data_IF_002775318071
#
_entry.id   IF_002775318071
#
_cell.length_a   1.000
_cell.length_b   1.000
_cell.length_c   1.000
_cell.angle_alpha   90.00
_cell.angle_beta   90.00
_cell.angle_gamma   90.00
#
_symmetry.space_group_name_H-M   'P 1'
#
loop_
_entity.id
_entity.type
_entity.pdbx_description
1 polymer ?
#
# COMPACT_ATOMS: atom_id res chain seq x y z
N UNK A 1 -0.83 1.02 26.20
CA UNK A 1 -1.53 1.19 25.14
C UNK A 1 0.15 0.60 24.06
N UNK A 2 -0.80 -0.66 23.57
CA UNK A 2 0.40 -1.74 23.00
C UNK A 2 1.02 -1.30 21.69
N UNK A 3 2.12 -1.74 21.47
CA UNK A 3 2.96 -2.34 20.31
C UNK A 3 2.56 -2.09 18.91
N UNK A 4 1.22 -2.16 19.00
CA UNK A 4 0.49 -2.71 17.68
C UNK A 4 0.67 -1.51 16.66
N UNK A 5 0.30 -0.67 16.82
CA UNK A 5 0.29 0.46 15.83
C UNK A 5 1.55 1.21 15.20
N UNK A 6 2.71 0.59 15.96
CA UNK A 6 3.84 0.48 14.98
C UNK A 6 4.19 -0.93 13.87
N UNK A 7 3.63 -2.01 13.94
CA UNK A 7 3.70 -3.42 13.99
C UNK A 7 4.08 -3.30 11.85
N UNK A 8 2.75 -2.43 11.37
CA UNK A 8 2.91 -2.06 10.12
C UNK A 8 3.65 -1.53 9.33
N UNK A 9 3.64 -0.28 10.28
CA UNK A 9 5.02 0.40 10.13
C UNK A 9 6.23 0.36 9.94
N UNK A 10 6.70 -0.89 10.99
CA UNK A 10 7.78 -1.81 10.86
C UNK A 10 7.86 -2.56 9.17
N UNK A 11 7.28 -3.19 9.38
CA UNK A 11 7.18 -3.81 7.85
C UNK A 11 7.03 -3.46 6.57
N UNK A 12 6.66 -2.36 6.69
CA UNK A 12 6.54 -0.91 5.40
C UNK A 12 8.20 -0.46 5.44
N UNK A 13 8.21 0.00 6.43
CA UNK A 13 9.89 0.33 6.24
C UNK A 13 10.79 -0.65 6.07
N UNK A 14 10.86 -2.00 6.49
CA UNK A 14 11.18 -3.08 6.12
C UNK A 14 11.68 -3.40 4.84
N UNK A 15 9.87 -3.90 4.19
CA UNK A 15 10.00 -3.63 3.07
C UNK A 15 10.35 -2.83 1.62
N UNK A 16 10.25 -1.68 2.36
CA UNK A 16 10.94 -0.67 1.42
C UNK A 16 12.49 0.12 1.46
N UNK A 17 12.91 -0.80 2.64
CA UNK A 17 14.44 -0.22 3.07
C UNK A 17 15.62 -1.90 1.88
N UNK A 18 14.25 -2.97 2.49
CA UNK A 18 14.95 -4.75 1.62
C UNK A 18 14.51 -3.80 -0.21
N UNK A 19 13.96 -3.52 -0.71
CA UNK A 19 13.55 -3.46 -2.09
C UNK A 19 13.73 -1.55 -2.26
N UNK A 20 14.41 -1.32 -2.49
CA UNK A 20 14.89 0.24 -2.85
C UNK A 20 14.70 0.59 -4.19
N UNK A 21 14.65 -0.34 -5.26
CA UNK A 21 14.46 -0.02 -6.41
C UNK A 21 12.76 -0.44 -6.93
N UNK A 22 12.24 -1.07 -6.02
CA UNK A 22 10.55 -1.51 -6.29
C UNK A 22 10.01 -0.46 -6.92
N UNK A 23 8.97 -0.54 -7.80
CA UNK A 23 7.62 0.46 -7.91
C UNK A 23 6.78 0.02 -6.55
N UNK A 24 5.90 0.97 -5.89
CA UNK A 24 5.22 0.61 -4.83
C UNK A 24 3.83 1.11 -5.59
N UNK A 25 2.73 0.35 -5.43
CA UNK A 25 1.42 0.36 -5.45
C UNK A 25 0.85 0.12 -3.97
N UNK A 26 -0.48 1.12 -4.15
CA UNK A 26 -1.06 0.56 -2.74
C UNK A 26 -2.62 0.67 -3.27
N UNK A 27 -3.38 -0.51 -2.88
CA UNK A 27 -4.74 -1.11 -2.93
C UNK A 27 -5.53 -0.69 -1.44
N UNK A 28 -6.15 -0.13 -1.06
CA UNK A 28 -7.44 0.22 -0.35
C UNK A 28 -8.94 0.06 -1.15
N UNK A 29 -9.73 -0.27 -0.22
CA UNK A 29 -11.26 0.06 -0.40
C UNK A 29 -11.73 0.52 -1.37
N UNK A 30 -11.05 2.14 -1.39
CA UNK A 30 -11.78 3.49 -2.21
C UNK A 30 -10.00 4.33 -2.29
N UNK A 31 -10.52 5.25 -3.36
CA UNK A 31 -9.28 5.94 -3.54
C UNK A 31 -9.06 7.25 -2.19
N UNK A 32 -9.75 7.63 -1.82
CA UNK A 32 -10.05 8.36 -0.59
C UNK A 32 -8.75 7.81 0.49
N UNK A 33 -9.32 5.96 0.82
CA UNK A 33 -8.22 5.68 1.97
C UNK A 33 -6.87 5.65 1.51
N UNK A 34 -6.94 4.96 0.29
CA UNK A 34 -5.84 4.75 -0.84
C UNK A 34 -4.53 6.09 -0.83
N UNK A 35 -4.59 7.35 -0.71
CA UNK A 35 -4.35 8.79 -0.49
C UNK A 35 -4.04 8.97 0.80
N UNK A 36 -5.07 8.19 1.88
CA UNK A 36 -4.43 8.34 3.11
C UNK A 36 -3.75 7.42 3.10
N UNK A 37 -3.45 6.12 3.00
CA UNK A 37 -1.91 5.09 2.96
C UNK A 37 -1.01 6.00 2.50
N UNK A 38 -0.97 6.22 1.25
CA UNK A 38 0.10 7.21 0.71
C UNK A 38 0.79 8.07 1.81
N UNK A 39 0.12 9.13 2.06
CA UNK A 39 0.37 10.38 3.02
C UNK A 39 0.97 9.82 4.15
N UNK A 40 0.35 8.38 4.86
CA UNK A 40 0.97 8.17 6.21
C UNK A 40 2.38 7.61 6.02
N UNK A 41 2.25 6.71 4.88
CA UNK A 41 3.69 6.00 4.63
C UNK A 41 4.85 7.27 4.59
N UNK A 42 4.27 8.30 3.36
CA UNK A 42 5.18 9.31 3.67
C UNK A 42 6.03 10.04 4.37
N UNK A 43 4.71 10.42 5.75
CA UNK A 43 4.65 11.26 6.82
C UNK A 43 6.20 9.64 7.34
N UNK A 44 5.99 8.78 7.63
CA UNK A 44 7.27 7.85 8.29
C UNK A 44 8.49 7.20 7.28
N UNK A 45 8.27 7.79 6.14
CA UNK A 45 9.35 7.08 5.34
C UNK A 45 9.60 7.89 3.79
N UNK A 46 10.90 8.44 4.46
CA UNK A 46 11.42 9.48 3.14
C UNK A 46 11.64 8.73 1.91
N UNK A 47 10.62 8.34 1.18
CA UNK A 47 10.78 7.98 0.09
C UNK A 47 10.69 8.75 -1.68
N UNK A 48 11.80 9.05 -2.72
CA UNK A 48 11.50 9.90 -3.86
C UNK A 48 10.61 9.11 -4.55
N UNK A 49 10.22 7.64 -4.51
CA UNK A 49 9.53 6.84 -5.64
C UNK A 49 8.06 6.81 -5.80
N UNK A 50 7.50 7.21 -6.87
CA UNK A 50 6.22 6.97 -6.89
C UNK A 50 5.72 6.15 -6.69
N UNK A 51 4.69 6.32 -5.67
CA UNK A 51 3.20 5.49 -5.45
C UNK A 51 2.51 5.60 -5.84
N UNK A 52 1.54 4.39 -6.19
CA UNK A 52 0.62 4.40 -7.15
C UNK A 52 -0.68 3.93 -6.59
N UNK A 53 -1.56 4.80 -6.22
CA UNK A 53 -2.91 4.50 -5.26
C UNK A 53 -4.31 4.16 -6.59
N UNK A 54 -4.41 2.76 -6.46
CA UNK A 54 -5.27 1.52 -6.99
C UNK A 54 -6.61 1.87 -6.78
N UNK A 55 -7.23 2.90 -7.85
CA UNK A 55 -8.61 3.35 -7.35
C UNK A 55 -9.94 1.77 -7.43
N UNK A 56 -11.35 1.95 -7.04
CA UNK A 56 -12.55 1.35 -7.97
C UNK A 56 -12.49 1.30 -9.34
N UNK A 57 -12.07 2.49 -9.75
CA UNK A 57 -12.27 2.56 -11.16
C UNK A 57 -11.94 1.21 -12.15
N UNK A 58 -12.76 0.58 -13.19
CA UNK A 58 -11.56 -0.17 -13.72
C UNK A 58 -10.57 0.12 -14.74
N UNK A 59 -10.58 1.27 -15.26
CA UNK A 59 -9.25 1.91 -15.62
C UNK A 59 -8.31 2.19 -15.03
N UNK A 60 -8.36 1.90 -13.64
CA UNK A 60 -6.52 2.32 -12.99
C UNK A 60 -6.02 1.06 -12.62
N UNK A 61 -6.34 0.07 -13.29
CA UNK A 61 -5.28 -1.14 -13.27
C UNK A 61 -4.45 -0.66 -15.04
N UNK A 62 -4.91 -0.61 -16.07
CA UNK A 62 -4.46 -0.05 -16.81
C UNK A 62 -2.82 0.06 -17.33
N UNK A 63 -2.65 -0.17 -18.09
CA UNK A 63 -0.84 0.00 -18.22
C UNK A 63 -0.14 -0.12 -17.05
N UNK A 64 -0.15 -0.72 -16.06
CA UNK A 64 0.41 -1.08 -14.63
C UNK A 64 0.93 -2.11 -14.73
N UNK A 65 2.32 -2.17 -14.11
CA UNK A 65 3.53 -3.31 -14.58
C UNK A 65 3.61 -3.95 -13.12
N UNK A 66 3.22 -4.51 -12.79
CA UNK A 66 3.30 -5.24 -11.14
C UNK A 66 4.87 -6.24 -11.17
N UNK A 67 5.64 -6.19 -12.24
CA UNK A 67 7.03 -7.16 -12.12
C UNK A 67 7.62 -6.42 -10.87
N UNK A 68 8.50 -7.18 -10.01
CA UNK A 68 9.43 -6.51 -9.00
C UNK A 68 8.55 -4.99 -8.10
N UNK A 69 7.63 -4.99 -8.19
CA UNK A 69 6.68 -4.09 -6.96
C UNK A 69 6.49 -4.55 -6.12
N UNK A 70 6.35 -3.90 -5.31
CA UNK A 70 6.00 -3.87 -3.62
C UNK A 70 4.27 -3.83 -3.36
N UNK A 71 3.67 -4.41 -3.73
CA UNK A 71 1.79 -4.10 -3.15
C UNK A 71 1.46 -4.08 -1.90
N UNK A 72 0.80 -3.03 -1.72
CA UNK A 72 0.16 -2.67 0.33
C UNK A 72 -1.34 -2.87 -0.07
N UNK A 73 -1.82 -4.14 0.03
CA UNK A 73 -3.35 -4.19 0.27
C UNK A 73 -3.52 -3.38 1.67
N UNK A 74 -4.06 -2.43 1.80
CA UNK A 74 -4.58 -1.45 3.15
C UNK A 74 -6.08 -1.20 3.29
N UNK A 75 -5.89 -1.64 4.92
CA UNK A 75 -7.25 -1.54 5.47
C UNK A 75 -8.58 -2.57 4.66
N UNK A 76 -9.57 -1.64 4.28
CA UNK A 76 -10.58 -2.18 3.90
C UNK A 76 -10.70 -2.56 1.95
N UNK A 77 -9.82 -3.00 1.70
CA UNK A 77 -8.93 -3.56 0.13
C UNK A 77 -9.91 -4.38 -0.44
N UNK A 78 -10.47 -5.29 0.32
CA UNK A 78 -11.31 -6.61 -0.38
C UNK A 78 -12.35 -5.94 -0.88
N UNK A 79 -12.98 -4.64 -0.49
CA UNK A 79 -13.63 -3.69 -1.25
C UNK A 79 -13.47 -3.02 -2.43
N UNK A 80 -12.27 -3.11 -2.89
CA UNK A 80 -11.71 -2.60 -3.84
C UNK A 80 -11.76 -4.08 -5.30
N UNK A 81 -12.59 -4.04 -6.34
CA UNK A 81 -12.85 -4.48 -7.44
C UNK A 81 -11.51 -4.81 -8.06
N UNK A 82 -10.90 -4.18 -8.12
CA UNK A 82 -9.06 -3.95 -8.69
C UNK A 82 -8.13 -4.95 -7.69
N UNK A 83 -8.38 -4.82 -6.27
CA UNK A 83 -7.81 -5.85 -5.32
C UNK A 83 -7.97 -7.23 -5.76
N UNK A 84 -9.51 -7.42 -5.57
CA UNK A 84 -10.09 -9.04 -5.90
C UNK A 84 -9.03 -9.55 -7.28
N UNK A 85 -9.39 -8.82 -8.98
CA UNK A 85 -8.65 -8.81 -9.81
C UNK A 85 -7.21 -8.94 -9.76
N UNK A 86 -6.31 -7.86 -9.41
CA UNK A 86 -4.96 -8.05 -9.06
C UNK A 86 -4.67 -9.15 -8.24
N UNK A 87 -5.24 -9.97 -7.02
CA UNK A 87 -5.30 -11.43 -6.74
C UNK A 87 -5.18 -12.54 -7.44
N UNK A 88 -6.34 -12.42 -8.22
CA UNK A 88 -6.68 -13.56 -9.15
C UNK A 88 -5.80 -13.70 -9.89
N UNK A 89 -5.04 -12.51 -10.48
CA UNK A 89 -4.68 -12.20 -12.51
C UNK A 89 -2.91 -12.01 -11.88
N UNK A 90 -2.34 -11.27 -10.88
CA UNK A 90 -1.32 -10.37 -10.64
C UNK A 90 -0.65 -10.86 -9.33
N UNK A 91 -1.02 -11.42 -8.85
CA UNK A 91 -0.31 -11.57 -7.38
C UNK A 91 0.75 -11.92 -7.04
N UNK A 92 1.47 -12.74 -8.02
CA UNK A 92 2.62 -13.97 -8.69
C UNK A 92 3.79 -12.79 -8.72
N UNK A 93 3.05 -11.47 -9.49
CA UNK A 93 4.15 -10.76 -9.91
C UNK A 93 5.07 -9.89 -9.29
N UNK A 94 4.75 -9.06 -7.88
CA UNK A 94 5.38 -8.41 -7.39
C UNK A 94 6.36 -9.57 -6.43
N UNK A 95 7.59 -8.93 -6.18
CA UNK A 95 8.75 -9.48 -4.85
C UNK A 95 7.61 -9.54 -3.99
N UNK A 96 6.86 -8.13 -3.37
CA UNK A 96 5.90 -8.42 -2.14
C UNK A 96 4.57 -8.13 -1.88
N UNK A 97 3.70 -8.39 -1.72
CA UNK A 97 2.37 -8.45 -1.10
C UNK A 97 2.18 -8.60 0.08
N UNK A 98 1.77 -7.53 0.54
CA UNK A 98 2.10 -7.11 2.34
C UNK A 98 0.62 -6.33 2.44
N UNK A 99 -0.52 -7.53 3.58
CA UNK A 99 -1.27 -6.57 4.07
C UNK A 99 -1.02 -5.75 5.28
N UNK A 100 -1.85 -4.26 5.37
CA UNK A 100 -2.04 -2.84 6.06
C UNK A 100 -3.03 -3.44 6.71
N UNK A 101 -2.77 -2.84 8.08
CA UNK A 101 -3.96 -2.75 8.66
C UNK A 101 -4.50 -0.95 8.99
N UNK A 102 -3.06 -0.75 9.51
CA UNK A 102 -3.13 0.69 10.27
C UNK A 102 -1.34 0.81 10.00
N UNK A 103 -1.60 2.00 9.77
CA UNK A 103 -0.53 3.13 10.39
C UNK A 103 -0.82 4.58 10.90
N UNK A 104 -0.14 4.65 11.74
CA UNK A 104 0.18 6.15 12.39
C UNK A 104 0.18 7.18 11.13
N UNK A 105 -1.23 8.05 12.09
CA UNK A 105 -0.44 9.32 11.93
C UNK A 105 0.73 10.10 12.32
N UNK A 106 1.86 10.91 12.21
CA UNK A 106 2.65 11.69 12.93
C UNK A 106 2.63 12.80 13.04
N UNK A 107 1.31 13.62 12.77
CA UNK A 107 0.19 14.35 13.55
C UNK A 107 -0.73 13.76 14.19
N UNK A 108 -0.24 13.87 16.05
CA UNK A 108 -0.63 13.39 16.66
C UNK A 108 -2.01 13.87 16.94
N UNK A 109 -2.96 12.51 17.04
CA UNK A 109 -4.26 12.62 17.08
C UNK A 109 -5.45 11.11 16.87
N UNK A 110 -5.63 10.49 17.81
CA UNK A 110 -6.33 9.72 17.94
C UNK A 110 -7.94 10.00 17.37
N UNK A 111 -8.13 9.66 16.37
CA UNK A 111 -9.69 9.72 15.73
C UNK A 111 -9.83 7.87 16.29
#
# INVERSE_FOLDING_TARGET
MGKIDCFDLTKVKGALDDNPESDIFIISGNLKSAKLYEERIREHVKTKRRIRTISNSVYSMDGLNFIDSIVFLCGYWWQNKNAITFIKHFSKLPRLVIPITNIPSMKGGDE
#
